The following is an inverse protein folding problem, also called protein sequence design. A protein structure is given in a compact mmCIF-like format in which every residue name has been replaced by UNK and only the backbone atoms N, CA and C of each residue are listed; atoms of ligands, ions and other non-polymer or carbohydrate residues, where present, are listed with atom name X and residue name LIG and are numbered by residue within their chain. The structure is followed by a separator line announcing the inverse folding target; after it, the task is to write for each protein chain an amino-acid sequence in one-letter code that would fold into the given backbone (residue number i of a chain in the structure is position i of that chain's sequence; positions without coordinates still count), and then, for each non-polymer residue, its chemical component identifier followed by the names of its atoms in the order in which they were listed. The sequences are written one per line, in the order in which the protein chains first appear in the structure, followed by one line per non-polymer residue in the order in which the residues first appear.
data_IF_585608115394
#
_entry.id   IF_585608115394
#
_cell.length_a   1.000
_cell.length_b   1.000
_cell.length_c   1.000
_cell.angle_alpha   90.00
_cell.angle_beta   90.00
_cell.angle_gamma   90.00
#
_symmetry.space_group_name_H-M   'P 1'
#
loop_
_entity.id
_entity.type
_entity.pdbx_description
1 polymer ?
#
# COMPACT_ATOMS: atom_id res chain seq x y z
N UNK A 1 93.62 -13.42 12.29
CA UNK A 1 92.76 -14.68 12.87
C UNK A 1 91.40 -13.96 13.36
N UNK A 2 90.35 -14.00 12.14
CA UNK A 2 89.42 -14.11 12.43
C UNK A 2 88.14 -12.70 12.71
N UNK A 3 87.66 -11.77 12.54
CA UNK A 3 86.51 -11.39 12.56
C UNK A 3 85.49 -11.45 11.25
N UNK A 4 84.78 -12.67 11.49
CA UNK A 4 83.56 -13.20 11.01
C UNK A 4 82.90 -11.84 10.17
N UNK A 5 82.74 -12.36 8.87
CA UNK A 5 81.74 -11.65 8.31
C UNK A 5 80.19 -12.03 8.44
N UNK A 6 79.12 -10.88 9.10
CA UNK A 6 77.67 -10.69 8.94
C UNK A 6 77.07 -10.06 8.21
N UNK A 7 76.84 -10.79 6.69
CA UNK A 7 76.04 -10.36 5.53
C UNK A 7 74.70 -10.46 6.46
N UNK A 8 73.97 -8.96 6.62
CA UNK A 8 72.80 -8.54 6.92
C UNK A 8 71.81 -8.61 5.45
N UNK A 9 71.44 -9.78 5.35
CA UNK A 9 70.65 -9.92 4.39
C UNK A 9 68.84 -8.98 4.34
N UNK A 10 68.72 -7.84 3.66
CA UNK A 10 66.90 -7.32 3.93
C UNK A 10 65.88 -8.44 3.86
N UNK A 11 65.45 -8.98 4.68
CA UNK A 11 63.83 -9.40 4.29
C UNK A 11 62.65 -8.73 4.71
N UNK A 12 62.02 -7.62 3.78
CA UNK A 12 61.34 -6.71 3.63
C UNK A 12 59.86 -7.88 3.31
N UNK A 13 59.20 -8.52 4.32
CA UNK A 13 57.94 -9.21 4.66
C UNK A 13 57.08 -8.42 4.33
N UNK A 14 56.81 -8.04 3.15
CA UNK A 14 55.39 -7.12 2.44
C UNK A 14 53.92 -8.14 2.94
N UNK A 15 53.12 -7.93 3.89
CA UNK A 15 52.28 -8.62 4.38
C UNK A 15 51.27 -7.87 3.73
N UNK A 16 51.07 -8.33 2.42
CA UNK A 16 49.65 -7.57 1.61
C UNK A 16 48.05 -8.72 2.37
N UNK A 17 47.65 -7.52 2.86
CA UNK A 17 46.54 -7.88 3.49
C UNK A 17 45.13 -7.86 2.32
N UNK A 18 44.95 -9.11 2.02
CA UNK A 18 43.79 -8.64 1.13
C UNK A 18 42.49 -8.29 2.23
N UNK A 19 41.57 -7.20 2.06
CA UNK A 19 40.78 -6.99 2.24
C UNK A 19 39.53 -7.24 0.93
N UNK A 20 39.27 -8.49 2.08
CA UNK A 20 37.81 -8.68 0.73
C UNK A 20 36.88 -7.63 1.20
N UNK A 21 36.65 -6.41 0.71
CA UNK A 21 35.43 -6.11 1.01
C UNK A 21 34.31 -6.79 0.24
N UNK A 22 33.39 -7.33 1.44
CA UNK A 22 32.32 -8.01 1.18
C UNK A 22 31.51 -6.39 0.76
N UNK A 23 31.23 -6.10 -0.30
CA UNK A 23 30.22 -5.21 -0.89
C UNK A 23 28.50 -5.85 -0.27
N UNK A 24 28.15 -5.48 0.70
CA UNK A 24 26.98 -6.06 1.04
C UNK A 24 26.47 -5.03 -0.20
N UNK A 25 25.06 -6.08 -0.98
CA UNK A 25 24.55 -4.98 -1.59
C UNK A 25 23.51 -5.18 -0.50
N UNK A 26 23.34 -4.08 0.08
CA UNK A 26 22.16 -3.75 0.83
C UNK A 26 20.73 -4.12 -0.16
N UNK A 27 20.52 -4.76 -0.35
CA UNK A 27 18.76 -5.17 -0.80
C UNK A 27 18.08 -3.64 -0.47
N UNK A 28 17.35 -3.07 -1.06
CA UNK A 28 16.83 -2.21 -0.40
C UNK A 28 15.88 -2.68 -0.15
N UNK A 29 15.08 -2.52 0.90
CA UNK A 29 13.78 -3.66 1.16
C UNK A 29 12.84 -2.57 0.68
N UNK A 30 12.33 -2.49 -0.79
CA UNK A 30 11.43 -1.68 -0.89
C UNK A 30 9.99 -1.81 0.24
N UNK A 31 9.72 -0.45 0.86
CA UNK A 31 9.09 -0.32 1.87
C UNK A 31 7.32 -0.20 1.19
N UNK A 32 7.10 -0.16 -0.16
CA UNK A 32 6.33 0.54 -0.39
C UNK A 32 5.63 -1.10 -1.03
N UNK A 33 4.32 -1.12 -1.39
CA UNK A 33 3.23 -1.74 -2.16
C UNK A 33 4.13 -2.45 -4.02
N UNK A 34 3.86 -3.90 -3.88
CA UNK A 34 4.45 -3.91 -5.51
C UNK A 34 3.55 -3.39 -6.20
N UNK A 35 4.09 -3.21 -7.52
CA UNK A 35 3.24 -2.68 -8.48
C UNK A 35 2.36 -3.51 -9.38
N UNK A 36 3.55 -4.85 -8.91
CA UNK A 36 2.22 -5.82 -9.97
C UNK A 36 2.31 -6.71 -9.16
N UNK A 37 0.80 -7.04 -9.00
CA UNK A 37 0.26 -8.19 -7.71
C UNK A 37 0.14 -9.55 -8.32
N UNK A 38 0.17 -10.06 -9.83
CA UNK A 38 -0.03 -11.50 -10.60
C UNK A 38 1.09 -12.04 -9.74
N UNK A 39 2.05 -11.77 -8.92
CA UNK A 39 3.19 -13.25 -8.53
C UNK A 39 2.11 -13.70 -7.53
N UNK A 40 1.37 -13.15 -6.38
CA UNK A 40 0.40 -14.02 -5.73
C UNK A 40 -0.55 -13.48 -5.84
N UNK A 41 -1.36 -14.58 -4.94
CA UNK A 41 -2.88 -14.79 -4.90
C UNK A 41 -3.76 -14.30 -3.45
N UNK A 42 -4.69 -14.10 -3.78
CA UNK A 42 -6.21 -13.56 -2.81
C UNK A 42 -6.41 -15.47 -2.09
N UNK A 43 -6.37 -15.95 -3.61
CA UNK A 43 -7.24 -17.28 -2.78
C UNK A 43 -6.14 -18.01 -1.78
N UNK A 44 -7.56 -18.42 -0.81
CA UNK A 44 -6.40 -18.94 1.01
C UNK A 44 -5.76 -20.15 0.32
N UNK A 45 -6.04 -21.29 -0.28
CA UNK A 45 -5.41 -22.65 -0.23
C UNK A 45 -4.30 -22.72 -1.49
N UNK A 46 -4.19 -21.58 -2.51
CA UNK A 46 -3.15 -21.66 -3.40
C UNK A 46 -1.87 -21.67 -2.53
N UNK A 47 -1.05 -21.95 -3.04
CA UNK A 47 0.78 -22.05 -3.19
C UNK A 47 1.27 -20.46 -2.84
N UNK A 48 1.00 -19.73 -3.95
CA UNK A 48 1.08 -18.55 -3.58
C UNK A 48 0.31 -17.56 -3.02
N UNK A 49 -0.63 -18.46 -1.64
CA UNK A 49 -1.89 -17.32 -1.51
C UNK A 49 -1.96 -16.67 0.05
N UNK A 50 -2.32 -16.36 0.90
CA UNK A 50 -2.27 -14.94 1.76
C UNK A 50 -1.02 -16.25 3.30
N UNK A 51 -1.58 -17.14 3.58
CA UNK A 51 -1.27 -17.66 4.54
C UNK A 51 -0.05 -18.23 4.16
N UNK A 52 0.50 -17.78 2.84
CA UNK A 52 2.12 -18.41 2.56
C UNK A 52 2.78 -17.35 1.79
N UNK A 53 1.98 -15.76 1.90
CA UNK A 53 3.04 -14.99 1.10
C UNK A 53 4.33 -14.81 1.49
N UNK A 54 4.36 -15.32 2.69
CA UNK A 54 5.90 -14.44 3.61
C UNK A 54 6.98 -15.62 3.06
N UNK A 55 6.61 -17.05 2.67
CA UNK A 55 7.31 -17.53 1.95
C UNK A 55 7.30 -17.69 0.40
N UNK A 56 7.05 -16.93 -0.03
CA UNK A 56 7.23 -16.78 -1.79
C UNK A 56 8.72 -16.24 -2.24
N UNK A 57 9.05 -14.71 -1.58
CA UNK A 57 9.73 -14.13 -1.14
C UNK A 57 10.89 -14.07 0.01
N UNK A 58 12.23 -13.77 0.13
CA UNK A 58 12.76 -13.07 1.22
C UNK A 58 12.42 -11.54 1.54
N UNK A 59 11.69 -11.20 0.39
CA UNK A 59 11.38 -9.47 0.88
C UNK A 59 9.74 -9.07 1.55
N UNK A 60 9.52 -10.25 1.43
CA UNK A 60 7.78 -10.40 1.44
C UNK A 60 7.78 -11.09 3.56
N UNK A 61 8.69 -11.75 3.41
CA UNK A 61 8.64 -12.47 5.18
C UNK A 61 7.52 -11.60 6.33
N UNK A 62 7.34 -10.32 5.69
CA UNK A 62 6.76 -9.55 6.91
C UNK A 62 5.16 -10.15 6.70
N UNK A 63 5.09 -10.59 5.64
CA UNK A 63 3.56 -11.10 5.64
C UNK A 63 3.43 -12.45 6.56
N UNK A 64 4.24 -13.21 7.21
CA UNK A 64 4.20 -14.50 8.13
C UNK A 64 4.73 -14.32 9.01
N UNK A 65 5.94 -13.57 9.27
CA UNK A 65 6.38 -13.21 10.71
C UNK A 65 5.96 -11.82 11.68
N UNK A 66 5.40 -10.69 10.74
CA UNK A 66 4.81 -9.48 10.91
C UNK A 66 3.45 -10.09 12.45
N UNK A 67 3.44 -8.97 13.48
CA UNK A 67 2.86 -9.09 14.83
C UNK A 67 1.48 -7.95 14.46
N UNK A 68 2.09 -6.58 13.94
CA UNK A 68 1.11 -5.65 13.41
C UNK A 68 0.82 -5.80 12.09
N UNK A 69 0.29 -7.09 12.08
CA UNK A 69 -0.40 -6.69 10.13
C UNK A 69 -1.71 -6.61 10.13
N UNK A 70 -2.04 -5.98 8.97
CA UNK A 70 -3.21 -5.52 8.18
C UNK A 70 -3.54 -6.26 7.11
N UNK A 71 -5.27 -6.02 7.58
CA UNK A 71 -6.57 -5.75 7.89
C UNK A 71 -6.83 -6.22 9.21
N UNK A 72 -7.55 -5.79 9.70
CA UNK A 72 -7.96 -5.79 10.77
C UNK A 72 -9.26 -6.06 11.20
N UNK A 73 -10.07 -6.72 12.30
CA UNK A 73 -11.40 -6.33 12.41
C UNK A 73 -11.78 -5.36 13.67
N UNK A 74 -12.18 -4.21 13.06
CA UNK A 74 -12.98 -3.15 13.86
C UNK A 74 -13.86 -3.27 14.77
N UNK A 75 -13.45 -3.99 15.92
CA UNK A 75 -14.89 -4.33 17.06
C UNK A 75 -14.60 -3.39 18.18
N UNK A 76 -16.21 -2.50 18.68
CA UNK A 76 -16.74 -1.46 19.45
C UNK A 76 -16.13 -1.85 20.70
N UNK A 77 -15.62 -3.87 20.82
CA UNK A 77 -15.28 -3.85 22.02
C UNK A 77 -14.06 -4.01 22.56
N UNK A 78 -12.88 -3.64 21.45
CA UNK A 78 -11.77 -3.04 21.80
C UNK A 78 -10.76 -1.93 21.36
N UNK A 79 -11.85 -1.06 21.25
CA UNK A 79 -11.58 0.35 20.69
C UNK A 79 -11.75 1.13 22.03
N UNK A 80 -10.68 2.06 22.06
CA UNK A 80 -10.27 3.12 23.37
C UNK A 80 -11.07 4.19 22.63
N UNK A 81 -12.11 4.98 23.11
CA UNK A 81 -13.02 6.19 22.78
C UNK A 81 -11.75 7.60 23.19
N UNK A 82 -11.14 7.74 22.12
CA UNK A 82 -10.24 9.37 22.43
C UNK A 82 -11.53 10.35 21.81
N UNK A 83 -11.54 11.18 22.61
CA UNK A 83 -12.42 12.34 22.53
C UNK A 83 -11.75 13.57 21.98
N UNK A 84 -10.09 13.56 22.22
CA UNK A 84 -9.49 14.98 21.82
C UNK A 84 -8.82 14.70 20.31
N UNK A 85 -9.38 13.32 19.68
CA UNK A 85 -8.96 13.62 17.97
C UNK A 85 -9.23 14.51 17.20
N UNK A 86 -8.40 15.56 16.56
CA UNK A 86 -8.75 16.42 15.72
C UNK A 86 -9.69 15.93 14.62
N UNK A 87 -10.52 16.95 13.97
CA UNK A 87 -10.68 16.23 12.45
C UNK A 87 -9.99 16.16 11.49
N UNK A 88 -10.65 15.24 10.48
CA UNK A 88 -9.85 14.52 9.75
C UNK A 88 -9.78 15.78 8.56
N UNK A 89 -7.83 16.37 8.34
CA UNK A 89 -7.12 17.40 7.58
C UNK A 89 -6.55 17.03 6.34
N UNK A 90 -7.49 17.45 4.80
CA UNK A 90 -6.65 17.26 4.06
C UNK A 90 -6.46 18.29 3.05
N UNK A 91 -5.78 18.46 2.21
CA UNK A 91 -5.42 19.57 1.55
C UNK A 91 -5.32 18.93 0.14
N UNK A 92 -6.00 18.96 -0.57
CA UNK A 92 -5.70 18.29 -2.06
C UNK A 92 -6.66 18.94 -2.86
N UNK A 93 -5.58 18.82 -4.12
CA UNK A 93 -5.67 19.84 -5.41
C UNK A 93 -5.82 18.41 -6.59
N UNK A 94 -7.00 18.98 -7.92
CA UNK A 94 -6.35 17.89 -9.10
C UNK A 94 -5.47 17.88 -9.61
N UNK A 95 -5.06 16.51 -9.95
CA UNK A 95 -3.47 16.19 -10.68
C UNK A 95 -3.93 15.44 -11.97
N UNK A 96 -2.44 15.03 -12.54
CA UNK A 96 -2.67 13.78 -13.37
C UNK A 96 -1.69 12.63 -12.49
N UNK A 97 -2.54 11.46 -13.15
CA UNK A 97 -2.64 10.38 -12.32
C UNK A 97 -2.19 8.93 -13.11
N UNK A 98 -1.43 8.30 -13.63
CA UNK A 98 -1.80 6.48 -14.60
C UNK A 98 -2.82 5.69 -13.48
N UNK A 99 -3.87 5.42 -14.05
CA UNK A 99 -4.38 4.58 -13.88
C UNK A 99 -3.59 3.17 -14.59
N UNK A 100 -3.57 2.30 -13.43
CA UNK A 100 -2.91 0.99 -13.51
C UNK A 100 -3.70 -0.54 -12.75
N UNK A 101 -3.65 -1.03 -13.45
CA UNK A 101 -4.64 -2.75 -13.52
C UNK A 101 -2.93 -3.77 -12.68
N UNK A 102 -2.99 -4.04 -11.97
CA UNK A 102 -1.87 -4.36 -10.62
C UNK A 102 -2.15 -5.91 -11.22
N UNK A 103 -3.29 -5.97 -11.58
CA UNK A 103 -3.59 -7.77 -11.44
C UNK A 103 -4.71 -7.92 -10.73
N UNK A 104 -4.76 -7.82 -9.60
CA UNK A 104 -5.93 -8.46 -7.96
C UNK A 104 -6.60 -6.80 -7.78
N UNK A 105 -6.12 -5.34 -8.34
CA UNK A 105 -6.41 -3.58 -8.14
C UNK A 105 -6.68 -2.94 -9.05
N UNK A 106 -7.35 -1.62 -9.11
CA UNK A 106 -6.79 -0.83 -9.50
C UNK A 106 -6.30 0.16 -9.03
N UNK A 107 -5.42 0.78 -9.43
CA UNK A 107 -4.76 1.85 -8.79
C UNK A 107 -4.02 2.58 -9.48
N UNK A 108 -5.07 4.48 -9.27
CA UNK A 108 -4.65 5.65 -9.30
C UNK A 108 -3.29 6.18 -8.47
N UNK A 109 -1.80 6.55 -9.62
CA UNK A 109 -1.06 6.54 -9.61
C UNK A 109 -0.91 8.49 -9.24
N UNK A 110 -0.44 9.16 -8.84
CA UNK A 110 -0.27 10.97 -8.83
C UNK A 110 0.78 10.82 -9.40
N UNK A 111 1.32 12.12 -10.23
CA UNK A 111 1.88 12.36 -10.61
C UNK A 111 2.66 13.72 -10.77
N UNK A 112 4.25 13.77 -10.35
CA UNK A 112 5.04 15.07 -9.89
C UNK A 112 4.95 14.96 -8.79
N UNK A 113 4.48 16.09 -8.14
CA UNK A 113 3.97 16.81 -6.75
C UNK A 113 3.43 16.01 -5.85
N UNK A 114 2.22 15.23 -6.57
CA UNK A 114 1.14 14.92 -6.10
C UNK A 114 0.42 16.02 -6.46
N UNK A 115 -1.24 15.39 -5.46
CA UNK A 115 -2.14 16.17 -5.34
C UNK A 115 -2.90 16.96 -3.62
N UNK A 116 -1.65 16.66 -3.22
CA UNK A 116 -1.26 17.58 -1.90
C UNK A 116 -1.14 16.37 -0.82
N UNK A 117 -1.99 16.87 0.15
CA UNK A 117 -1.50 16.50 2.06
C UNK A 117 -2.86 15.84 2.85
N UNK A 118 -2.16 15.16 3.54
CA UNK A 118 -3.12 14.89 4.87
C UNK A 118 -2.28 14.96 6.11
N UNK A 119 -3.09 15.48 6.83
CA UNK A 119 -2.45 15.44 8.20
C UNK A 119 -2.89 14.51 9.23
N UNK A 120 -1.74 14.16 9.45
CA UNK A 120 -1.81 12.82 10.78
C UNK A 120 -1.70 13.32 12.28
N UNK A 121 -2.13 13.29 13.19
CA UNK A 121 -2.17 14.19 14.42
C UNK A 121 -2.24 15.75 14.67
N UNK A 122 -2.60 16.15 12.93
CA UNK A 122 -3.13 18.20 13.07
C UNK A 122 -1.86 18.53 12.66
N UNK A 123 -0.47 17.64 12.92
CA UNK A 123 0.58 18.50 12.83
C UNK A 123 1.87 17.27 11.79
N UNK A 124 1.39 16.21 11.80
CA UNK A 124 2.53 15.53 10.54
C UNK A 124 1.74 15.21 9.29
N UNK A 125 2.43 15.98 8.36
CA UNK A 125 2.54 16.02 7.22
C UNK A 125 2.20 14.69 6.00
N UNK A 126 1.47 14.08 5.71
CA UNK A 126 1.78 13.01 4.80
C UNK A 126 0.94 12.92 3.04
N UNK A 127 2.23 13.21 2.09
CA UNK A 127 1.54 13.41 0.97
C UNK A 127 1.03 11.75 -0.33
N UNK A 128 0.02 12.56 -0.54
CA UNK A 128 -0.62 11.42 -1.12
C UNK A 128 -0.23 11.35 -2.19
N UNK A 129 0.20 9.83 -2.73
CA UNK A 129 0.81 9.24 -3.32
C UNK A 129 0.02 8.46 -4.84
N UNK A 130 -0.98 7.63 -4.04
CA UNK A 130 -1.85 6.66 -5.02
C UNK A 130 -2.92 6.32 -4.18
N UNK A 131 -4.17 5.88 -4.81
CA UNK A 131 -5.25 5.48 -4.71
C UNK A 131 -5.66 3.96 -4.96
N UNK A 132 -6.17 3.17 -4.52
CA UNK A 132 -6.33 1.87 -5.05
C UNK A 132 -7.52 1.29 -4.07
N UNK A 133 -8.40 0.16 -5.02
CA UNK A 133 -9.65 -0.17 -4.39
C UNK A 133 -9.66 -1.66 -4.09
N UNK A 134 -10.09 -2.30 -2.91
CA UNK A 134 -10.54 -4.04 -2.91
C UNK A 134 -11.80 -3.95 -2.80
N UNK A 135 -12.56 -5.04 -3.23
CA UNK A 135 -13.60 -5.86 -3.20
C UNK A 135 -13.75 -7.35 -2.97
N UNK A 136 -14.35 -7.86 -1.62
CA UNK A 136 -14.76 -6.84 -1.08
C UNK A 136 -14.06 -6.22 0.21
N UNK A 137 -14.53 -5.42 0.89
CA UNK A 137 -13.40 -4.74 1.96
C UNK A 137 -12.48 -5.91 2.56
N UNK A 138 -11.43 -5.33 2.81
CA UNK A 138 -10.12 -6.14 3.54
C UNK A 138 -10.46 -5.59 4.99
N UNK A 139 -11.12 -4.76 5.74
CA UNK A 139 -11.48 -4.47 7.04
C UNK A 139 -12.71 -4.53 6.89
N UNK A 140 -13.09 -5.32 8.60
CA UNK A 140 -14.28 -5.32 8.98
C UNK A 140 -15.09 -4.51 9.97
N UNK A 141 -16.32 -4.41 10.13
CA UNK A 141 -16.73 -3.57 11.16
C UNK A 141 -17.32 -4.56 12.52
N UNK A 142 -17.57 -4.98 13.36
CA UNK A 142 -17.46 -5.86 13.62
C UNK A 142 -18.01 -7.32 13.04
N UNK A 143 -16.95 -7.78 12.90
CA UNK A 143 -16.90 -8.79 11.91
C UNK A 143 -17.77 -8.59 10.64
N UNK A 144 -18.62 -7.52 9.73
CA UNK A 144 -19.03 -7.42 8.81
C UNK A 144 -18.24 -6.74 8.24
N UNK A 145 -17.85 -7.51 6.78
CA UNK A 145 -17.19 -6.56 5.39
C UNK A 145 -18.21 -6.21 4.57
N UNK A 146 -17.79 -5.63 3.50
CA UNK A 146 -18.59 -4.35 2.89
C UNK A 146 -17.98 -4.44 1.59
N UNK A 147 -18.89 -4.05 0.32
CA UNK A 147 -18.67 -3.94 -0.27
C UNK A 147 -17.52 -4.03 -1.45
N UNK A 148 -16.74 -2.81 -1.04
CA UNK A 148 -16.07 -2.05 -1.66
C UNK A 148 -14.81 -1.19 -0.57
N UNK A 149 -13.59 -1.52 -0.58
CA UNK A 149 -12.99 -0.93 0.47
C UNK A 149 -11.98 0.49 -0.15
N UNK A 150 -11.86 1.73 -0.78
CA UNK A 150 -11.00 2.38 -0.88
C UNK A 150 -9.67 2.74 -0.33
N UNK A 151 -8.34 2.57 -0.49
CA UNK A 151 -7.53 3.48 0.29
C UNK A 151 -6.78 4.55 -0.42
N UNK A 152 -6.37 5.10 0.54
CA UNK A 152 -5.24 6.74 -0.50
C UNK A 152 -4.12 6.33 0.79
N UNK A 153 -3.30 6.14 -0.14
CA UNK A 153 -2.17 6.11 0.37
C UNK A 153 -0.79 7.04 0.27
N UNK A 154 -0.11 7.43 1.52
CA UNK A 154 0.48 8.57 1.71
C UNK A 154 1.58 8.37 2.09
N UNK A 155 2.74 9.36 2.31
CA UNK A 155 4.24 9.23 2.69
C UNK A 155 4.88 10.51 3.39
N UNK A 156 5.15 10.78 4.34
CA UNK A 156 5.73 11.56 5.06
C UNK A 156 7.10 11.75 4.30
N UNK A 157 7.93 13.24 4.95
CA UNK A 157 9.58 13.30 4.47
C UNK A 157 10.54 12.07 5.44
N UNK A 158 9.92 11.37 5.81
CA UNK A 158 10.71 10.32 6.63
C UNK A 158 10.60 9.05 5.63
N UNK A 159 9.57 8.67 4.73
CA UNK A 159 9.56 7.53 4.57
C UNK A 159 8.59 6.94 5.17
N UNK A 160 7.58 7.28 6.38
CA UNK A 160 6.31 6.82 6.82
C UNK A 160 5.55 6.92 5.98
N UNK A 161 4.57 5.45 6.20
CA UNK A 161 2.71 5.60 5.66
C UNK A 161 2.09 5.68 6.50
N UNK A 162 1.32 6.45 5.45
CA UNK A 162 0.02 6.57 6.39
C UNK A 162 -1.13 6.20 5.16
N UNK A 163 -2.50 5.34 5.60
CA UNK A 163 -3.34 4.59 4.92
C UNK A 163 -4.49 5.44 5.16
N UNK A 164 -5.35 5.77 4.95
CA UNK A 164 -6.79 6.31 5.15
C UNK A 164 -7.49 5.51 3.84
N UNK A 165 -8.44 4.89 4.65
CA UNK A 165 -9.78 4.05 4.22
C UNK A 165 -11.41 4.49 4.27
N UNK A 166 -11.75 3.95 3.13
CA UNK A 166 -13.43 4.36 3.01
C UNK A 166 -14.01 3.17 2.56
N UNK A 167 -14.75 2.98 3.69
CA UNK A 167 -15.62 1.88 3.41
C UNK A 167 -16.83 1.97 2.83
N UNK A 168 -17.24 1.10 1.49
CA UNK A 168 -18.78 1.41 0.83
C UNK A 168 -19.99 -0.08 1.16
N UNK A 169 -20.90 0.31 1.11
CA UNK A 169 -21.67 -0.77 0.93
C UNK A 169 -22.58 -0.48 -0.71
N UNK A 170 -23.28 -1.68 -0.85
CA UNK A 170 -24.33 -1.35 -2.06
C UNK A 170 -25.38 -0.40 -1.88
N UNK A 171 -25.19 0.70 -2.88
CA UNK A 171 -26.25 1.75 -2.82
C UNK A 171 -26.55 2.65 -4.28
N UNK A 172 -26.41 4.24 -3.59
CA UNK A 172 -26.41 5.10 -4.40
C UNK A 172 -24.82 5.73 -5.46
N UNK A 173 -24.77 6.02 -6.31
CA UNK A 173 -23.56 5.89 -6.99
C UNK A 173 -22.69 6.59 -6.28
N UNK A 174 -20.90 6.15 -5.84
CA UNK A 174 -20.09 7.04 -5.60
C UNK A 174 -19.65 7.98 -6.73
N UNK A 175 -19.61 9.33 -6.26
CA UNK A 175 -19.20 10.30 -7.18
C UNK A 175 -17.71 10.67 -7.86
N UNK A 176 -16.70 10.23 -6.82
CA UNK A 176 -15.57 10.18 -7.49
C UNK A 176 -15.34 9.06 -8.57
N UNK A 177 -15.76 7.55 -8.24
CA UNK A 177 -15.93 6.36 -8.80
C UNK A 177 -16.40 6.73 -10.25
N UNK A 178 -17.47 7.17 -10.18
CA UNK A 178 -18.43 8.14 -11.55
C UNK A 178 -17.62 9.05 -12.38
N UNK A 179 -16.60 9.79 -12.27
CA UNK A 179 -15.70 10.52 -12.33
C UNK A 179 -14.68 9.77 -13.60
N UNK A 180 -14.24 8.47 -13.31
CA UNK A 180 -13.77 7.59 -13.43
C UNK A 180 -14.01 6.37 -14.14
N UNK A 181 -15.65 5.95 -14.16
CA UNK A 181 -15.92 5.30 -14.93
C UNK A 181 -15.71 4.95 -16.32
N UNK A 182 -15.89 5.80 -17.10
CA UNK A 182 -15.40 6.13 -18.74
C UNK A 182 -13.71 5.68 -18.98
N UNK A 183 -12.84 5.83 -18.16
CA UNK A 183 -11.36 6.11 -18.10
C UNK A 183 -11.14 4.20 -17.25
N UNK A 184 -11.96 3.82 -16.27
CA UNK A 184 -11.85 2.45 -16.18
C UNK A 184 -12.94 1.46 -17.14
N UNK A 185 -13.72 1.68 -18.15
CA UNK A 185 -13.86 1.04 -18.88
C UNK A 185 -12.95 0.90 -19.91
N UNK A 186 -12.34 1.74 -20.57
CA UNK A 186 -11.47 2.01 -21.56
C UNK A 186 -9.99 0.88 -20.93
N UNK A 187 -9.39 0.93 -20.31
CA UNK A 187 -8.11 -0.22 -19.49
C UNK A 187 -9.13 -0.90 -19.83
N UNK A 188 -9.97 -1.58 -19.43
CA UNK A 188 -10.24 -2.62 -19.30
C UNK A 188 -10.50 -3.27 -20.59
N UNK A 189 -11.50 -2.73 -21.61
CA UNK A 189 -11.63 -3.05 -22.89
C UNK A 189 -10.33 -2.93 -23.56
N UNK A 190 -9.25 -2.42 -23.70
CA UNK A 190 -7.92 -2.43 -24.53
C UNK A 190 -7.19 -3.11 -24.27
N UNK A 191 -7.14 -4.08 -22.93
CA UNK A 191 -6.61 -4.83 -22.10
C UNK A 191 -4.86 -4.68 -21.71
N UNK A 192 -5.22 -2.66 -21.23
CA UNK A 192 -3.89 -1.89 -21.18
C UNK A 192 -3.71 -2.35 -19.63
N UNK A 193 -2.44 -2.43 -19.18
CA UNK A 193 -2.22 -2.40 -18.08
C UNK A 193 -2.39 -1.05 -17.65
N UNK A 194 -2.06 -0.10 -18.35
CA UNK A 194 -1.92 1.28 -17.31
C UNK A 194 -2.22 2.29 -18.47
N UNK A 195 -2.98 3.68 -18.33
CA UNK A 195 -3.27 4.37 -18.70
C UNK A 195 -3.24 5.86 -18.28
N UNK A 196 -2.81 7.02 -19.44
CA UNK A 196 -2.62 8.42 -18.35
C UNK A 196 -4.10 9.17 -18.31
N UNK A 197 -4.14 9.44 -17.19
CA UNK A 197 -5.48 9.97 -17.01
C UNK A 197 -5.56 11.34 -16.06
N UNK A 198 -6.02 12.61 -16.85
CA UNK A 198 -5.69 13.67 -16.90
C UNK A 198 -6.86 14.23 -15.36
N UNK A 199 -5.92 15.11 -14.46
CA UNK A 199 -7.18 15.73 -13.84
C UNK A 199 -8.09 15.43 -13.06
N UNK A 200 -7.54 14.44 -12.67
CA UNK A 200 -8.01 13.63 -11.41
C UNK A 200 -8.46 14.43 -9.63
N UNK A 201 -9.58 14.43 -9.58
CA UNK A 201 -9.50 15.45 -7.90
C UNK A 201 -10.01 14.81 -6.85
N UNK A 202 -9.23 14.30 -6.12
CA UNK A 202 -9.36 13.41 -4.87
C UNK A 202 -10.23 14.29 -3.75
N UNK A 203 -10.12 15.83 -3.79
CA UNK A 203 -10.78 16.56 -2.80
C UNK A 203 -11.92 16.11 -3.29
N UNK A 204 -12.68 15.62 -4.06
CA UNK A 204 -14.34 14.64 -4.01
C UNK A 204 -14.42 13.42 -3.53
N UNK A 205 -13.54 12.87 -3.03
CA UNK A 205 -13.23 12.12 -2.10
C UNK A 205 -14.11 11.82 -0.58
N UNK A 206 -15.01 11.60 -0.53
CA UNK A 206 -15.79 11.72 0.92
C UNK A 206 -15.14 11.04 2.40
N UNK A 207 -13.52 11.94 2.84
CA UNK A 207 -12.96 11.85 3.82
C UNK A 207 -13.50 12.22 5.18
N UNK A 208 -13.97 13.53 5.17
CA UNK A 208 -14.47 14.42 6.05
C UNK A 208 -15.20 13.86 6.75
N UNK A 209 -14.87 13.25 8.26
CA UNK A 209 -15.15 12.62 9.20
C UNK A 209 -14.84 13.41 10.66
N UNK A 210 -15.63 13.51 11.90
CA UNK A 210 -14.99 13.89 13.02
C UNK A 210 -14.87 12.37 13.78
N UNK A 211 -15.50 10.92 13.15
CA UNK A 211 -15.56 9.36 13.87
C UNK A 211 -15.01 8.53 12.94
N UNK A 212 -13.42 8.30 12.70
CA UNK A 212 -12.81 7.27 12.61
C UNK A 212 -12.33 6.31 13.47
N UNK A 213 -11.59 5.38 12.97
CA UNK A 213 -10.58 4.37 13.90
C UNK A 213 -9.26 4.81 13.37
N UNK A 214 -8.48 4.63 14.41
CA UNK A 214 -7.04 4.45 14.05
C UNK A 214 -6.23 4.03 14.88
N UNK A 215 -5.45 3.01 14.12
CA UNK A 215 -3.93 2.27 14.44
C UNK A 215 -3.24 2.01 13.37
N UNK A 216 -1.77 1.52 14.43
CA UNK A 216 -0.43 0.90 13.65
C UNK A 216 -0.92 0.19 13.00
N UNK A 217 -0.19 -0.27 11.89
CA UNK A 217 -0.50 -2.02 11.11
C UNK A 217 0.73 -2.01 9.82
N UNK A 218 0.44 -2.71 8.95
CA UNK A 218 1.21 -2.69 8.12
C UNK A 218 0.52 -2.60 6.27
N UNK A 219 0.86 -2.93 5.42
CA UNK A 219 0.44 -3.02 3.92
C UNK A 219 -0.12 -4.58 4.24
N UNK A 220 -1.52 -3.88 3.36
CA UNK A 220 -2.19 -5.57 3.11
C UNK A 220 -2.09 -6.31 2.23
N UNK A 221 -1.23 -5.74 1.37
CA UNK A 221 -0.11 -6.70 0.15
C UNK A 221 1.16 -6.70 0.29
N UNK A 222 1.48 -7.72 -0.12
CA UNK A 222 3.28 -8.13 0.18
C UNK A 222 3.80 -6.75 -0.69
N UNK A 223 5.51 -6.16 0.19
CA UNK A 223 5.70 -6.99 1.27
C UNK A 223 5.45 -7.08 2.67
N UNK A 224 3.81 -6.70 2.85
CA UNK A 224 3.40 -6.26 4.24
C UNK A 224 4.42 -5.53 5.59
N UNK A 225 4.87 -4.29 4.77
CA UNK A 225 5.41 -3.62 5.51
C UNK A 225 5.12 -3.23 6.73
N UNK A 226 5.46 -3.29 8.46
CA UNK A 226 4.80 -2.85 9.01
C UNK A 226 4.60 -1.20 9.47
N UNK A 227 4.34 -1.17 10.71
CA UNK A 227 4.62 0.79 11.63
C UNK A 227 3.26 1.53 10.31
N UNK A 228 2.71 1.20 10.03
CA UNK A 228 1.53 1.64 8.74
C UNK A 228 0.44 2.40 9.45
N UNK A 229 0.59 3.75 9.39
CA UNK A 229 -0.69 4.65 10.19
C UNK A 229 -1.89 4.69 9.74
N UNK A 230 -3.09 3.56 9.98
CA UNK A 230 -4.26 3.61 9.48
C UNK A 230 -5.02 4.43 9.88
N UNK A 231 -5.84 5.03 9.10
CA UNK A 231 -7.24 6.36 9.25
C UNK A 231 -8.41 5.34 9.00
N UNK A 232 -9.82 4.80 9.61
CA UNK A 232 -10.77 4.20 9.11
C UNK A 232 -11.68 5.13 8.95
N UNK A 233 -12.34 5.57 8.27
CA UNK A 233 -13.40 6.63 8.02
C UNK A 233 -14.58 5.74 8.12
N UNK A 234 -15.37 5.91 9.25
CA UNK A 234 -16.43 5.39 10.53
C UNK A 234 -17.91 5.62 9.59
N UNK A 235 -17.94 6.45 8.71
CA UNK A 235 -18.91 6.63 7.82
C UNK A 235 -19.06 5.91 6.55
N UNK A 236 -19.82 4.85 6.45
CA UNK A 236 -19.60 3.66 5.54
C UNK A 236 -20.36 4.56 3.99
N UNK A 237 -19.70 4.51 3.22
CA UNK A 237 -20.60 5.17 1.88
C UNK A 237 -21.12 4.31 1.34
N UNK A 238 -21.77 4.74 -0.14
CA UNK A 238 -22.29 3.84 -1.21
C UNK A 238 -21.59 3.95 -2.08
N UNK A 239 -21.97 2.80 -2.99
CA UNK A 239 -21.49 2.42 -4.20
C UNK A 239 -22.05 1.18 -4.67
N UNK A 240 -22.44 1.19 -6.16
CA UNK A 240 -23.62 0.57 -7.24
C UNK A 240 -22.55 -0.42 -7.39
N UNK A 241 -23.22 -1.44 -7.69
CA UNK A 241 -23.19 -2.86 -8.24
C UNK A 241 -22.40 -2.93 -9.38
N UNK A 242 -22.60 -1.83 -10.38
CA UNK A 242 -21.84 -1.47 -11.56
C UNK A 242 -20.51 -0.99 -11.29
N UNK A 243 -20.20 -0.30 -10.61
CA UNK A 243 -19.00 0.55 -10.06
C UNK A 243 -18.19 -0.34 -9.79
N UNK A 244 -18.30 -1.57 -8.55
CA UNK A 244 -17.87 -2.04 -8.03
C UNK A 244 -17.61 -3.08 -9.33
N UNK A 245 -18.51 -3.69 -10.10
CA UNK A 245 -18.34 -4.62 -11.51
C UNK A 245 -16.92 -4.18 -12.16
N UNK A 246 -16.83 -2.65 -12.61
CA UNK A 246 -15.66 -1.93 -13.10
C UNK A 246 -14.58 -1.82 -12.53
N UNK A 247 -14.01 -2.13 -11.39
CA UNK A 247 -13.25 -2.54 -10.87
C UNK A 247 -12.99 -3.49 -10.85
N UNK A 248 -13.78 -4.69 -11.08
CA UNK A 248 -13.25 -6.43 -10.64
C UNK A 248 -13.11 -6.87 -12.11
N UNK A 249 -13.90 -6.20 -12.95
CA UNK A 249 -13.81 -6.96 -14.65
C UNK A 249 -12.24 -6.46 -14.89
N UNK A 250 -11.37 -5.35 -14.53
CA UNK A 250 -10.49 -5.21 -14.79
C UNK A 250 -9.13 -6.12 -14.09
N UNK A 251 -9.52 -6.71 -13.20
CA UNK A 251 -8.80 -7.56 -12.54
C UNK A 251 -8.78 -9.15 -13.09
N UNK A 252 -7.75 -10.09 -13.07
CA UNK A 252 -8.08 -11.14 -13.37
C UNK A 252 -8.49 -12.06 -12.25
N UNK A 253 -9.17 -11.58 -11.81
CA UNK A 253 -10.08 -11.87 -10.37
C UNK A 253 -11.40 -13.16 -11.10
N UNK A 254 -11.62 -13.80 -12.06
CA UNK A 254 -12.48 -14.49 -12.93
C UNK A 254 -13.24 -15.34 -12.12
N UNK A 255 -12.87 -15.53 -10.95
CA UNK A 255 -13.41 -16.52 -10.28
C UNK A 255 -15.15 -16.17 -9.11
N UNK A 256 -14.70 -15.05 -8.92
CA UNK A 256 -15.81 -14.28 -8.15
C UNK A 256 -17.12 -13.74 -8.22
N UNK A 257 -17.48 -14.32 -9.88
CA UNK A 257 -18.60 -14.50 -10.41
C UNK A 257 -19.78 -15.01 -10.03
N UNK A 258 -19.58 -15.71 -9.05
CA UNK A 258 -20.62 -16.67 -7.93
C UNK A 258 -21.00 -15.80 -7.13
N UNK A 259 -21.87 -15.04 -7.32
CA UNK A 259 -22.97 -14.05 -6.28
C UNK A 259 -24.15 -14.32 -6.82
#
# INVERSE_FOLDING_TARGET
MDKLSIQCFFIFLVLTSFVTTVSCLSATTDSREVENEREFSYEQNKENGPSKWGKIKPEWAMCGKGDLQSPIDLTNKRVTIVTHFQKLTKDYKPCNATLINRGHDMMLRFEGEGPGSFMVNGTDEYKLLQLHWHSPSEHTINGRRFALELHLVHENINGSLAVVTVLYKIGRPDSFLRSLEKKLSVITDQSEAKKNVEMIDPKSIKIGSRKYYRYLGSLTTPPCTQNVIWTIVRKVRTVTRNQVRLLRVAVHDVNLFKL
#
